data_IF_900557252041
#
_entry.id   IF_900557252041
#
_cell.length_a   1.000
_cell.length_b   1.000
_cell.length_c   1.000
_cell.angle_alpha   90.00
_cell.angle_beta   90.00
_cell.angle_gamma   90.00
#
_symmetry.space_group_name_H-M   'P 1'
#
loop_
_entity.id
_entity.type
_entity.pdbx_description
1 polymer ?
#
# COMPACT_ATOMS: atom_id res chain seq x y z
N UNK A 1 -0.09 -18.27 10.09
CA UNK A 1 1.17 -16.91 9.27
C UNK A 1 0.39 -15.56 10.26
N UNK A 2 1.84 -15.22 10.17
CA UNK A 2 1.39 -13.73 10.82
C UNK A 2 1.30 -12.66 9.12
N UNK A 3 0.98 -11.48 9.22
CA UNK A 3 1.04 -10.83 8.40
C UNK A 3 2.03 -10.33 7.84
N UNK A 4 3.24 -10.18 8.61
CA UNK A 4 4.76 -10.16 8.20
C UNK A 4 5.36 -11.37 7.42
N UNK A 5 4.59 -12.54 7.93
CA UNK A 5 5.36 -13.55 6.97
C UNK A 5 4.65 -13.89 5.56
N UNK A 6 3.23 -13.19 5.68
CA UNK A 6 2.61 -13.18 4.10
C UNK A 6 3.39 -12.06 3.54
N UNK A 7 3.26 -11.25 3.95
CA UNK A 7 3.75 -9.83 3.41
C UNK A 7 4.95 -10.14 2.37
N UNK A 8 6.00 -11.03 3.58
CA UNK A 8 7.49 -11.42 2.93
C UNK A 8 6.97 -12.22 1.91
N UNK A 9 6.57 -13.35 2.02
CA UNK A 9 6.55 -14.09 0.84
C UNK A 9 5.78 -13.97 -0.43
N UNK A 10 4.37 -12.73 -0.43
CA UNK A 10 3.90 -12.81 -1.88
C UNK A 10 4.19 -11.45 -2.19
N UNK A 11 4.83 -10.27 -1.22
CA UNK A 11 5.08 -9.26 -2.33
C UNK A 11 6.05 -8.81 -1.57
N UNK A 12 7.40 -8.18 -0.50
CA UNK A 12 8.05 -7.64 0.24
C UNK A 12 9.33 -8.13 -1.32
N UNK A 13 9.28 -9.98 -0.93
CA UNK A 13 10.52 -10.38 -1.55
C UNK A 13 10.77 -10.31 -3.36
N UNK A 14 9.47 -10.47 -3.44
CA UNK A 14 8.96 -9.75 -5.06
C UNK A 14 9.90 -8.53 -5.75
N UNK A 15 8.97 -7.67 -5.01
CA UNK A 15 9.55 -6.49 -5.07
C UNK A 15 11.08 -5.90 -4.27
N UNK A 16 11.57 -6.64 -4.17
CA UNK A 16 13.27 -6.71 -3.04
C UNK A 16 13.09 -5.64 -2.00
N UNK A 17 12.03 -5.75 -1.35
CA UNK A 17 12.40 -5.58 0.16
C UNK A 17 12.69 -6.40 1.03
N UNK A 18 13.71 -6.76 1.87
CA UNK A 18 14.40 -7.85 2.62
C UNK A 18 14.33 -7.40 3.78
N UNK A 19 14.58 -6.41 4.04
CA UNK A 19 14.50 -5.47 5.42
C UNK A 19 13.60 -5.10 6.23
N UNK A 20 12.58 -5.81 6.48
CA UNK A 20 11.42 -5.36 7.40
C UNK A 20 11.48 -5.56 8.71
N UNK A 21 11.03 -4.96 9.64
CA UNK A 21 10.37 -5.28 10.53
C UNK A 21 9.03 -5.24 10.95
N UNK A 22 7.78 -5.76 11.58
CA UNK A 22 6.85 -5.46 11.93
C UNK A 22 6.30 -5.81 13.33
N UNK A 23 5.95 -4.79 14.00
CA UNK A 23 5.71 -5.31 15.77
C UNK A 23 4.94 -5.86 15.71
N UNK A 24 4.71 -7.25 16.44
CA UNK A 24 4.15 -8.51 16.96
C UNK A 24 3.67 -8.12 18.36
N UNK A 25 2.63 -9.13 18.60
CA UNK A 25 2.40 -9.58 19.72
C UNK A 25 1.95 -10.74 20.27
N UNK A 26 3.06 -11.55 20.60
CA UNK A 26 2.79 -13.49 20.76
C UNK A 26 2.36 -13.94 19.24
N UNK A 27 3.43 -13.72 17.95
CA UNK A 27 3.52 -13.64 16.87
C UNK A 27 2.55 -13.12 15.42
N UNK A 28 1.21 -12.38 16.42
CA UNK A 28 0.54 -11.48 15.72
C UNK A 28 0.75 -10.24 15.31
N UNK A 29 0.99 -9.77 14.03
CA UNK A 29 1.59 -8.54 13.89
C UNK A 29 0.37 -7.72 14.06
N UNK A 30 1.00 -6.38 14.40
CA UNK A 30 -0.10 -5.08 14.68
C UNK A 30 -0.93 -4.63 13.01
N UNK A 31 -1.56 -5.09 12.81
CA UNK A 31 -2.24 -4.56 11.52
C UNK A 31 -2.10 -3.51 10.75
N UNK A 32 -2.43 -2.33 11.63
CA UNK A 32 -2.61 -1.09 11.80
C UNK A 32 -1.77 -0.21 11.81
N UNK A 33 -0.51 -0.30 12.11
CA UNK A 33 0.52 0.38 12.31
C UNK A 33 1.83 -0.76 12.75
N UNK A 34 3.05 0.05 12.99
CA UNK A 34 4.54 -0.95 13.47
C UNK A 34 5.11 -1.84 12.28
N UNK A 35 4.63 -1.30 11.32
CA UNK A 35 5.31 -1.82 10.19
C UNK A 35 7.00 -0.76 10.16
N UNK A 36 8.16 -1.43 9.69
CA UNK A 36 9.49 -0.39 9.79
C UNK A 36 10.28 -0.69 8.56
N UNK A 37 10.06 -0.58 7.51
CA UNK A 37 11.29 -0.42 6.10
C UNK A 37 11.58 0.76 5.99
N UNK A 38 12.54 0.47 5.55
CA UNK A 38 13.72 2.06 4.80
C UNK A 38 12.26 2.81 3.45
N UNK A 39 12.34 4.25 3.52
CA UNK A 39 11.96 4.90 2.23
C UNK A 39 12.07 4.48 1.29
N UNK A 40 13.64 3.65 0.62
CA UNK A 40 13.65 3.43 -0.70
C UNK A 40 12.94 2.33 -0.62
N UNK A 41 12.64 1.37 0.70
CA UNK A 41 11.62 0.37 0.09
C UNK A 41 10.05 0.52 0.02
N UNK A 42 9.88 1.53 0.79
CA UNK A 42 8.99 1.97 0.73
C UNK A 42 8.63 2.73 -1.08
N UNK A 43 9.38 3.59 -1.58
CA UNK A 43 9.60 3.95 -3.18
C UNK A 43 9.04 2.84 -3.80
N UNK A 44 9.89 1.71 -3.43
CA UNK A 44 9.85 0.48 -4.16
C UNK A 44 8.16 -0.01 -4.15
N UNK A 45 7.51 0.04 -2.99
CA UNK A 45 5.54 -0.34 -3.04
C UNK A 45 5.28 0.65 -3.60
N UNK A 46 5.65 2.25 -3.70
CA UNK A 46 4.86 3.21 -4.25
C UNK A 46 4.39 2.89 -5.93
N UNK A 47 5.90 2.61 -6.14
CA UNK A 47 6.01 2.31 -7.09
C UNK A 47 5.63 1.21 -8.28
N UNK A 48 5.33 0.31 -7.36
CA UNK A 48 3.95 -0.82 -7.62
C UNK A 48 2.48 -0.51 -8.19
N UNK A 49 2.26 0.34 -7.25
CA UNK A 49 1.01 1.07 -7.14
C UNK A 49 0.82 1.92 -8.58
N UNK A 50 1.62 2.63 -8.61
CA UNK A 50 1.60 3.33 -10.07
C UNK A 50 1.64 2.78 -10.88
N UNK A 51 2.59 1.69 -11.10
CA UNK A 51 2.89 0.72 -12.19
C UNK A 51 1.60 -0.29 -12.45
N UNK A 52 0.48 0.02 -11.67
CA UNK A 52 -0.92 -0.68 -11.40
C UNK A 52 -0.49 -2.76 -11.22
N UNK A 53 0.14 -2.50 -10.52
CA UNK A 53 0.90 -3.92 -9.91
C UNK A 53 1.62 -4.73 -10.40
N UNK A 54 2.36 -4.20 -11.48
CA UNK A 54 3.36 -4.50 -12.35
C UNK A 54 4.88 -4.27 -12.30
N UNK A 55 5.46 -5.26 -12.09
CA UNK A 55 6.73 -5.03 -11.88
C UNK A 55 7.56 -5.60 -13.12
N UNK A 56 8.81 -5.47 -13.87
CA UNK A 56 9.39 -6.18 -14.86
C UNK A 56 8.14 -7.13 -15.64
N UNK A 57 7.29 -6.61 -16.23
CA UNK A 57 6.20 -7.51 -16.76
C UNK A 57 5.67 -8.61 -16.15
N UNK A 58 6.38 -8.45 -14.42
CA UNK A 58 5.43 -9.21 -13.72
C UNK A 58 4.23 -8.78 -13.06
N UNK A 59 2.67 -9.85 -12.56
CA UNK A 59 1.85 -8.87 -12.12
C UNK A 59 1.80 -9.33 -10.94
N UNK A 60 2.65 -8.56 -9.64
CA UNK A 60 2.38 -9.06 -8.58
C UNK A 60 1.21 -8.62 -7.43
N UNK A 61 0.39 -7.59 -7.50
CA UNK A 61 -0.98 -7.31 -7.31
C UNK A 61 -1.61 -7.24 -8.66
N UNK A 62 -2.98 -7.73 -8.33
CA UNK A 62 -3.83 -7.29 -9.88
C UNK A 62 -4.27 -5.82 -9.89
N UNK A 63 -4.16 -5.57 -11.28
CA UNK A 63 -4.63 -4.33 -11.81
C UNK A 63 -5.90 -3.88 -10.73
N UNK A 64 -7.08 -4.62 -11.75
CA UNK A 64 -8.27 -4.62 -10.52
C UNK A 64 -7.88 -4.25 -8.90
N UNK A 65 -7.87 -5.24 -8.37
CA UNK A 65 -7.61 -5.18 -7.35
C UNK A 65 -6.95 -2.90 -6.76
N UNK A 66 -5.49 -2.77 -7.66
CA UNK A 66 -5.22 -1.18 -7.47
C UNK A 66 -6.49 -0.83 -7.92
N UNK A 67 -6.73 -1.34 -9.45
CA UNK A 67 -8.05 0.22 -9.44
C UNK A 67 -9.35 0.01 -8.17
N UNK A 68 -9.91 -0.70 -7.67
CA UNK A 68 -10.63 -0.93 -6.97
C UNK A 68 -10.22 -0.15 -5.51
N UNK A 69 -9.28 -0.74 -4.73
CA UNK A 69 -8.47 -0.10 -3.68
C UNK A 69 -8.36 1.44 -3.59
N UNK A 70 -7.75 1.86 -4.39
CA UNK A 70 -7.43 3.26 -4.68
C UNK A 70 -8.42 4.44 -5.22
N UNK A 71 -9.76 3.43 -5.59
CA UNK A 71 -11.20 4.69 -5.81
C UNK A 71 -11.71 5.49 -4.41
N UNK A 72 -11.98 6.52 -5.01
CA UNK A 72 -12.52 7.20 -3.98
C UNK A 72 -13.67 6.88 -3.73
N UNK A 73 -13.98 5.93 -2.70
CA UNK A 73 -15.61 5.40 -2.25
C UNK A 73 -16.32 6.40 -1.13
N UNK A 74 -15.56 6.25 0.00
CA UNK A 74 -16.55 7.32 0.81
C UNK A 74 -16.02 7.91 1.56
N UNK A 75 -16.92 9.24 1.27
CA UNK A 75 -16.32 10.50 1.65
C UNK A 75 -16.30 10.71 3.51
N UNK A 76 -15.05 10.86 3.07
CA UNK A 76 -15.24 11.47 5.36
C UNK A 76 -14.97 12.82 5.91
N UNK A 77 -13.93 13.84 5.62
CA UNK A 77 -14.31 15.17 5.78
C UNK A 77 -13.59 15.98 4.58
N UNK A 78 -14.26 16.88 4.11
CA UNK A 78 -14.25 18.03 3.84
C UNK A 78 -13.08 18.27 3.16
N UNK A 79 -12.00 18.49 3.80
CA UNK A 79 -10.08 19.09 3.54
C UNK A 79 -9.41 17.85 3.82
N UNK A 80 -10.05 16.39 3.86
CA UNK A 80 -9.12 15.22 3.68
C UNK A 80 -9.78 14.32 2.52
N UNK A 81 -10.71 14.14 1.97
CA UNK A 81 -11.44 13.83 0.86
C UNK A 81 -12.17 12.17 1.62
N UNK A 82 -11.32 11.33 0.92
CA UNK A 82 -12.64 9.89 0.57
C UNK A 82 -11.44 8.93 1.09
N UNK A 83 -12.07 7.88 1.63
CA UNK A 83 -11.22 6.71 2.60
C UNK A 83 -11.96 5.17 2.52
N UNK A 84 -11.08 4.28 1.69
CA UNK A 84 -11.66 2.88 1.67
C UNK A 84 -10.49 1.94 1.46
N UNK A 85 -10.12 0.80 1.91
CA UNK A 85 -9.29 -0.08 1.63
C UNK A 85 -7.85 0.13 2.28
N UNK A 86 -8.20 0.68 3.04
CA UNK A 86 -6.87 1.34 3.94
C UNK A 86 -6.35 2.67 3.03
N UNK A 87 -6.96 2.98 1.97
CA UNK A 87 -6.26 4.19 1.54
C UNK A 87 -7.10 5.57 1.40
N UNK A 88 -6.69 6.75 1.92
CA UNK A 88 -7.23 8.00 1.78
C UNK A 88 -7.04 8.70 -0.01
N UNK A 89 -7.81 9.00 -0.18
CA UNK A 89 -7.93 9.60 -1.47
C UNK A 89 -8.49 10.91 -1.78
N UNK A 90 -7.49 11.85 -1.85
CA UNK A 90 -7.84 12.97 -1.86
C UNK A 90 -7.86 13.51 -3.62
N UNK A 91 -8.93 14.31 -3.97
CA UNK A 91 -8.52 15.40 -5.62
C UNK A 91 -8.23 16.59 -5.05
N UNK A 92 -7.00 16.26 -5.19
CA UNK A 92 -6.48 18.00 -5.22
C UNK A 92 -7.04 18.51 -6.89
N UNK A 93 -7.38 19.82 -7.11
CA UNK A 93 -7.73 20.36 -7.81
C UNK A 93 -7.16 20.64 -9.25
N UNK A 94 -6.59 19.70 -9.27
CA UNK A 94 -6.00 19.59 -10.62
C UNK A 94 -5.98 18.17 -11.85
N UNK A 95 -6.23 18.78 -12.85
CA UNK A 95 -7.72 17.39 -13.48
C UNK A 95 -6.85 16.73 -13.80
N UNK A 96 -5.42 15.41 -13.25
CA UNK A 96 -4.86 14.54 -13.80
C UNK A 96 -4.26 13.32 -12.20
N UNK A 97 -4.08 13.98 -11.61
CA UNK A 97 -3.50 13.27 -10.15
C UNK A 97 -4.44 13.17 -9.19
N UNK A 98 -5.00 11.80 -8.46
CA UNK A 98 -4.94 11.31 -7.43
C UNK A 98 -4.35 11.50 -6.68
N UNK A 99 -4.01 12.30 -5.43
CA UNK A 99 -2.90 11.64 -4.28
C UNK A 99 -3.55 10.61 -3.60
N UNK A 100 -3.08 9.51 -3.54
CA UNK A 100 -2.77 8.38 -2.44
C UNK A 100 -2.23 8.46 -1.61
N UNK A 101 -2.33 8.53 -0.29
CA UNK A 101 -1.84 8.77 1.26
C UNK A 101 -1.80 7.42 1.69
N UNK A 102 -0.73 6.46 1.86
CA UNK A 102 -0.39 4.84 2.78
C UNK A 102 -0.29 5.89 4.16
N UNK A 103 -1.14 5.29 4.73
CA UNK A 103 -0.77 5.12 6.40
C UNK A 103 -0.37 3.56 6.63
N UNK A 104 1.01 3.66 6.81
CA UNK A 104 1.39 2.37 7.62
C UNK A 104 1.19 1.78 9.12
#
# INVERSE_FOLDING_TARGET
>A
MSAHVYAKEHIFKQIGIYKSIWHDREGISLGADGLRITSYDMLKFGNLFLNNGCLNSNQIISSEWIKESTTALYRTYANIGYYAYHWWVSSFNNKASQLIIILL
#
